data_IF_068451102058
#
_entry.id   IF_068451102058
#
_cell.length_a   1.000
_cell.length_b   1.000
_cell.length_c   1.000
_cell.angle_alpha   90.00
_cell.angle_beta   90.00
_cell.angle_gamma   90.00
#
_symmetry.space_group_name_H-M   'P 1'
#
loop_
_entity.id
_entity.type
_entity.pdbx_description
1 polymer ?
#
# COMPACT_ATOMS: atom_id res chain seq x y z
N UNK A 1 -19.04 -44.52 -43.55
CA UNK A 1 -17.79 -44.74 -43.75
C UNK A 1 -17.54 -43.90 -43.18
N UNK A 2 -16.41 -44.58 -42.00
CA UNK A 2 -15.71 -43.09 -41.12
C UNK A 2 -15.01 -42.45 -41.67
N UNK A 3 -14.69 -41.36 -41.45
CA UNK A 3 -13.53 -40.41 -42.31
C UNK A 3 -12.01 -40.71 -42.00
N UNK A 4 -11.60 -40.61 -42.64
CA UNK A 4 -9.77 -40.74 -42.82
C UNK A 4 -9.41 -39.13 -42.79
N UNK A 5 -7.88 -38.56 -42.20
CA UNK A 5 -7.40 -37.23 -42.36
C UNK A 5 -6.88 -37.05 -44.16
N UNK A 6 -6.81 -37.89 -44.83
CA UNK A 6 -6.10 -37.92 -45.71
C UNK A 6 -8.13 -37.52 -46.56
N UNK A 7 -8.99 -37.92 -46.11
CA UNK A 7 -10.38 -37.27 -46.67
C UNK A 7 -10.49 -35.71 -46.35
N UNK A 8 -10.18 -35.64 -45.34
CA UNK A 8 -10.43 -34.68 -44.96
C UNK A 8 -9.23 -33.43 -45.21
N UNK A 9 -8.07 -33.35 -45.60
CA UNK A 9 -7.09 -32.54 -46.18
C UNK A 9 -7.28 -32.24 -47.80
N UNK A 10 -8.38 -33.20 -48.43
CA UNK A 10 -8.49 -33.42 -49.73
C UNK A 10 -9.70 -32.86 -49.81
N UNK A 11 -10.65 -32.53 -48.71
CA UNK A 11 -11.93 -31.79 -48.76
C UNK A 11 -11.27 -30.60 -49.56
N UNK A 12 -12.16 -29.68 -50.64
CA UNK A 12 -12.02 -28.33 -51.16
C UNK A 12 -13.18 -27.61 -50.43
N UNK A 13 -13.31 -26.31 -50.41
CA UNK A 13 -14.32 -25.46 -49.87
C UNK A 13 -15.35 -25.53 -51.24
N UNK A 14 -16.62 -25.38 -51.24
CA UNK A 14 -17.76 -24.95 -52.02
C UNK A 14 -18.48 -23.67 -51.92
N UNK A 15 -19.38 -23.19 -52.66
CA UNK A 15 -20.01 -21.98 -53.14
C UNK A 15 -20.81 -22.23 -51.79
N UNK A 16 -21.43 -23.36 -51.29
CA UNK A 16 -22.41 -23.54 -49.88
C UNK A 16 -21.63 -24.51 -49.04
N UNK A 17 -21.65 -24.26 -47.56
CA UNK A 17 -20.82 -25.21 -46.60
C UNK A 17 -21.88 -26.22 -46.62
N UNK A 18 -21.16 -27.54 -46.96
CA UNK A 18 -21.61 -28.72 -46.80
C UNK A 18 -21.00 -29.46 -45.32
N UNK A 19 -21.36 -30.91 -45.07
CA UNK A 19 -20.59 -31.62 -44.38
C UNK A 19 -20.50 -33.27 -44.89
N UNK A 20 -18.75 -33.44 -44.20
CA UNK A 20 -18.72 -34.78 -44.14
C UNK A 20 -19.48 -35.50 -42.78
N UNK A 21 -19.65 -36.37 -43.20
CA UNK A 21 -20.20 -37.80 -41.95
C UNK A 21 -18.95 -38.59 -41.48
N UNK A 22 -18.57 -38.38 -40.44
CA UNK A 22 -17.61 -39.43 -39.34
C UNK A 22 -18.30 -40.95 -38.87
N UNK A 23 -19.72 -40.44 -38.74
CA UNK A 23 -20.78 -41.73 -38.01
C UNK A 23 -20.96 -41.10 -36.34
N UNK A 24 -22.06 -41.76 -35.76
CA UNK A 24 -22.40 -41.74 -34.74
C UNK A 24 -22.30 -39.90 -33.94
N UNK A 25 -23.10 -39.39 -35.28
CA UNK A 25 -23.52 -38.10 -34.94
C UNK A 25 -22.46 -36.71 -35.30
N UNK A 26 -20.93 -37.73 -35.53
CA UNK A 26 -20.14 -36.67 -35.72
C UNK A 26 -20.09 -36.31 -36.90
N UNK A 27 -19.70 -34.77 -37.28
CA UNK A 27 -19.43 -34.27 -38.91
C UNK A 27 -18.42 -33.33 -39.24
N UNK A 28 -17.85 -33.36 -39.98
CA UNK A 28 -17.60 -31.85 -40.31
C UNK A 28 -17.76 -31.19 -41.48
N UNK A 29 -18.12 -30.03 -40.60
CA UNK A 29 -18.77 -28.45 -41.62
C UNK A 29 -17.14 -27.93 -42.16
N UNK A 30 -17.74 -28.22 -43.63
CA UNK A 30 -16.41 -27.48 -44.48
C UNK A 30 -17.25 -26.02 -44.96
N UNK A 31 -16.83 -25.13 -44.89
CA UNK A 31 -17.37 -23.09 -45.06
C UNK A 31 -16.35 -23.27 -46.37
N UNK A 32 -17.41 -21.93 -46.99
CA UNK A 32 -16.98 -21.71 -48.39
C UNK A 32 -15.62 -21.00 -48.11
N UNK A 33 -15.25 -20.14 -47.17
CA UNK A 33 -13.87 -19.69 -47.09
C UNK A 33 -12.91 -21.05 -46.78
N UNK A 34 -13.01 -22.04 -46.94
CA UNK A 34 -11.94 -22.98 -46.88
C UNK A 34 -11.85 -23.41 -44.98
N UNK A 35 -12.48 -22.94 -44.23
CA UNK A 35 -12.04 -22.75 -42.35
C UNK A 35 -13.25 -24.36 -42.64
N UNK A 36 -13.32 -25.58 -41.46
CA UNK A 36 -13.21 -27.03 -41.29
C UNK A 36 -13.73 -26.84 -39.46
N UNK A 37 -14.75 -27.09 -39.64
CA UNK A 37 -15.43 -27.17 -37.90
C UNK A 37 -16.00 -28.33 -37.54
N UNK A 38 -15.68 -29.09 -36.51
CA UNK A 38 -16.19 -30.55 -36.40
C UNK A 38 -17.51 -29.81 -35.18
N UNK A 39 -18.89 -30.79 -36.11
CA UNK A 39 -20.07 -31.01 -34.97
C UNK A 39 -20.52 -31.82 -34.81
N UNK A 40 -20.92 -31.84 -33.67
CA UNK A 40 -21.63 -33.22 -32.61
C UNK A 40 -23.04 -32.87 -32.77
N UNK A 41 -24.25 -33.76 -33.92
CA UNK A 41 -25.56 -34.02 -33.86
C UNK A 41 -26.13 -34.98 -32.85
N UNK A 42 -26.96 -34.90 -32.06
CA UNK A 42 -27.36 -35.84 -31.10
C UNK A 42 -29.03 -35.70 -30.73
N UNK A 43 -29.74 -36.57 -30.11
CA UNK A 43 -30.90 -36.30 -29.11
C UNK A 43 -31.23 -36.07 -27.80
N UNK A 44 -31.70 -35.21 -27.06
CA UNK A 44 -31.81 -34.94 -25.65
C UNK A 44 -32.87 -34.98 -25.59
N UNK A 45 -33.96 -36.10 -24.45
CA UNK A 45 -34.93 -35.61 -24.42
C UNK A 45 -36.03 -35.32 -25.28
N UNK A 46 -35.90 -35.88 -26.58
CA UNK A 46 -36.86 -35.93 -27.40
C UNK A 46 -36.17 -35.17 -29.16
N UNK A 47 -35.32 -34.25 -28.68
CA UNK A 47 -35.41 -33.08 -29.01
C UNK A 47 -33.94 -32.62 -29.65
N UNK A 48 -33.34 -33.02 -30.98
CA UNK A 48 -32.67 -32.47 -32.19
C UNK A 48 -31.51 -31.22 -31.41
N UNK A 49 -30.17 -31.83 -30.87
CA UNK A 49 -29.23 -31.05 -30.65
C UNK A 49 -28.27 -31.18 -31.38
N UNK A 50 -27.17 -29.45 -31.18
CA UNK A 50 -25.98 -29.53 -32.35
C UNK A 50 -24.84 -28.91 -31.09
N UNK A 51 -23.65 -29.51 -31.23
CA UNK A 51 -22.67 -28.64 -30.28
C UNK A 51 -21.63 -28.82 -31.43
N UNK A 52 -20.65 -27.89 -30.99
CA UNK A 52 -19.18 -27.86 -31.98
C UNK A 52 -18.41 -28.14 -30.78
N UNK A 53 -17.54 -29.08 -31.69
CA UNK A 53 -16.17 -29.12 -30.86
C UNK A 53 -14.91 -28.54 -31.35
N UNK A 54 -14.75 -27.53 -32.07
CA UNK A 54 -13.72 -26.94 -32.16
C UNK A 54 -13.53 -26.87 -33.89
N UNK A 55 -12.33 -25.92 -34.69
CA UNK A 55 -12.13 -25.91 -35.86
C UNK A 55 -11.23 -27.61 -36.12
N UNK A 56 -10.77 -28.08 -37.02
CA UNK A 56 -10.11 -29.30 -37.90
C UNK A 56 -8.32 -29.09 -37.23
N UNK A 57 -8.23 -27.24 -37.51
CA UNK A 57 -6.72 -26.98 -37.31
C UNK A 57 -6.38 -27.41 -35.83
N UNK A 58 -7.19 -27.19 -34.68
CA UNK A 58 -7.04 -26.93 -33.57
C UNK A 58 -7.17 -28.53 -33.06
N UNK A 59 -8.11 -29.18 -33.57
CA UNK A 59 -8.34 -30.80 -33.19
C UNK A 59 -8.59 -31.72 -34.54
N UNK A 60 -7.55 -32.82 -33.90
CA UNK A 60 -7.73 -33.67 -34.61
C UNK A 60 -9.07 -34.84 -35.16
N UNK A 61 -8.74 -35.41 -36.02
CA UNK A 61 -10.22 -36.51 -35.97
C UNK A 61 -10.40 -37.14 -35.22
N UNK A 62 -8.96 -37.72 -34.57
CA UNK A 62 -8.71 -39.02 -33.32
C UNK A 62 -9.24 -37.99 -31.95
N UNK A 63 -9.00 -36.73 -31.55
CA UNK A 63 -9.83 -35.73 -30.52
C UNK A 63 -11.06 -35.73 -30.83
N UNK A 64 -11.37 -35.46 -31.95
CA UNK A 64 -12.98 -35.12 -32.18
C UNK A 64 -14.06 -36.95 -32.07
N UNK A 65 -13.55 -37.42 -32.37
CA UNK A 65 -13.87 -38.90 -32.08
C UNK A 65 -14.09 -38.81 -30.52
N UNK A 66 -13.02 -38.79 -29.80
CA UNK A 66 -12.82 -38.75 -28.26
C UNK A 66 -14.15 -37.69 -27.77
N UNK A 67 -13.82 -36.65 -28.32
CA UNK A 67 -15.12 -35.87 -27.58
C UNK A 67 -16.32 -36.49 -27.87
N UNK A 68 -16.62 -36.67 -28.75
CA UNK A 68 -17.36 -37.41 -29.21
C UNK A 68 -18.02 -38.50 -28.47
N UNK A 69 -17.25 -39.43 -28.13
CA UNK A 69 -17.51 -40.48 -27.00
C UNK A 69 -17.90 -40.01 -25.65
N UNK A 70 -16.81 -39.03 -25.04
CA UNK A 70 -17.55 -38.25 -23.74
C UNK A 70 -19.08 -38.02 -23.97
N UNK A 71 -19.25 -37.00 -25.31
CA UNK A 71 -20.51 -36.25 -25.15
C UNK A 71 -21.86 -37.18 -25.15
N UNK A 72 -21.67 -38.94 -26.04
CA UNK A 72 -22.35 -39.83 -26.03
C UNK A 72 -22.47 -40.21 -24.55
N UNK A 73 -21.55 -40.68 -24.02
CA UNK A 73 -21.45 -40.69 -22.38
C UNK A 73 -22.49 -39.91 -21.26
N UNK A 74 -22.47 -38.78 -21.52
CA UNK A 74 -23.03 -38.08 -21.11
C UNK A 74 -23.77 -37.80 -21.49
N UNK A 75 -24.71 -38.05 -22.63
CA UNK A 75 -26.39 -38.07 -23.48
C UNK A 75 -26.91 -39.55 -22.58
N UNK A 76 -26.24 -40.25 -22.44
CA UNK A 76 -26.83 -41.71 -21.82
C UNK A 76 -26.68 -42.07 -20.61
N UNK A 77 -26.14 -41.08 -19.93
CA UNK A 77 -26.43 -40.95 -18.56
C UNK A 77 -27.49 -39.72 -17.99
N UNK A 78 -28.27 -39.50 -18.93
CA UNK A 78 -29.05 -38.04 -18.79
C UNK A 78 -28.76 -36.54 -18.59
N UNK A 79 -27.35 -36.56 -19.18
CA UNK A 79 -26.65 -34.82 -19.21
C UNK A 79 -27.07 -34.53 -20.17
N UNK A 80 -27.62 -33.02 -20.66
CA UNK A 80 -27.58 -32.20 -21.43
C UNK A 80 -25.93 -32.01 -22.29
N UNK A 81 -25.01 -32.21 -22.70
CA UNK A 81 -23.19 -31.74 -22.73
C UNK A 81 -23.31 -30.19 -23.22
N UNK A 82 -24.48 -29.61 -23.90
CA UNK A 82 -24.44 -28.36 -23.86
C UNK A 82 -24.62 -27.37 -22.86
N UNK A 83 -25.51 -27.51 -22.34
CA UNK A 83 -26.01 -27.27 -21.45
C UNK A 83 -24.98 -27.58 -19.94
N UNK A 84 -24.28 -28.44 -19.75
CA UNK A 84 -23.19 -28.66 -18.82
C UNK A 84 -22.11 -27.81 -19.14
N UNK A 85 -21.69 -27.85 -20.37
CA UNK A 85 -20.73 -26.88 -21.41
C UNK A 85 -20.62 -25.41 -20.64
N UNK A 86 -21.98 -24.90 -20.88
CA UNK A 86 -22.99 -23.46 -20.71
C UNK A 86 -22.77 -23.36 -19.02
N UNK A 87 -22.84 -24.58 -18.33
CA UNK A 87 -22.85 -24.32 -17.00
C UNK A 87 -21.38 -23.91 -16.02
N UNK A 88 -20.64 -24.66 -16.89
CA UNK A 88 -19.29 -24.88 -16.48
C UNK A 88 -18.66 -23.24 -16.70
N UNK A 89 -19.12 -23.45 -18.00
CA UNK A 89 -18.08 -21.98 -18.73
C UNK A 89 -19.00 -20.77 -17.86
N UNK A 90 -20.21 -20.50 -16.94
CA UNK A 90 -20.69 -19.49 -16.28
C UNK A 90 -20.11 -19.65 -15.28
N UNK A 91 -20.00 -21.12 -14.56
CA UNK A 91 -19.30 -21.27 -12.71
C UNK A 91 -17.38 -20.94 -12.96
N UNK A 92 -16.94 -20.69 -14.05
CA UNK A 92 -15.41 -20.29 -14.72
C UNK A 92 -15.67 -19.11 -14.26
N UNK A 93 -16.92 -18.19 -15.27
CA UNK A 93 -16.49 -16.95 -15.44
C UNK A 93 -16.79 -15.78 -14.09
N UNK A 94 -17.70 -16.97 -13.56
CA UNK A 94 -17.93 -16.31 -11.78
C UNK A 94 -17.15 -16.92 -10.78
N UNK A 95 -16.90 -17.83 -10.94
CA UNK A 95 -15.33 -17.89 -10.23
C UNK A 95 -14.25 -16.94 -10.42
N UNK A 96 -13.71 -16.43 -11.79
CA UNK A 96 -13.24 -15.41 -12.12
C UNK A 96 -13.51 -14.15 -11.17
N UNK A 97 -14.53 -13.78 -11.60
CA UNK A 97 -15.06 -12.59 -10.95
C UNK A 97 -15.14 -12.35 -9.54
N UNK A 98 -15.05 -13.68 -8.86
CA UNK A 98 -15.35 -13.40 -7.53
C UNK A 98 -14.21 -14.48 -7.22
N UNK A 99 -13.00 -14.46 -7.56
CA UNK A 99 -11.80 -13.96 -6.99
C UNK A 99 -11.40 -13.44 -6.32
N UNK A 100 -9.94 -13.69 -5.53
CA UNK A 100 -9.87 -12.75 -4.13
C UNK A 100 -8.85 -11.49 -4.60
N UNK A 101 -8.49 -11.93 -5.67
CA UNK A 101 -8.11 -10.95 -6.97
C UNK A 101 -8.79 -9.76 -7.07
N UNK A 102 -9.83 -10.39 -7.77
CA UNK A 102 -10.74 -9.25 -8.43
C UNK A 102 -11.24 -8.41 -7.19
N UNK A 103 -11.85 -8.76 -6.33
CA UNK A 103 -12.18 -8.39 -4.88
C UNK A 103 -11.82 -7.17 -4.62
N UNK A 104 -10.16 -8.01 -4.26
CA UNK A 104 -8.84 -7.33 -3.45
C UNK A 104 -9.04 -5.69 -4.49
N UNK A 105 -9.25 -5.74 -5.86
CA UNK A 105 -8.70 -4.37 -6.85
C UNK A 105 -10.18 -3.97 -6.71
N UNK A 106 -11.43 -4.41 -6.71
CA UNK A 106 -12.56 -3.74 -6.30
C UNK A 106 -12.79 -2.86 -5.36
N UNK A 107 -12.44 -3.56 -3.95
CA UNK A 107 -12.53 -3.13 -2.42
C UNK A 107 -11.53 -1.93 -2.33
N UNK A 108 -10.17 -2.14 -3.01
CA UNK A 108 -8.91 -1.18 -3.10
C UNK A 108 -9.63 -0.03 -3.82
N UNK A 109 -10.51 -0.04 -4.97
CA UNK A 109 -10.70 1.13 -6.17
C UNK A 109 -12.01 1.82 -5.06
N UNK A 110 -12.61 1.36 -4.68
CA UNK A 110 -14.11 1.60 -3.45
C UNK A 110 -13.59 2.05 -2.41
N UNK A 111 -12.14 2.36 -2.05
CA UNK A 111 -11.73 3.17 -0.65
C UNK A 111 -10.47 3.75 -1.19
N UNK A 112 -10.76 3.96 -2.47
CA UNK A 112 -9.21 5.28 -3.31
C UNK A 112 -9.32 6.72 -2.89
N UNK A 113 -10.46 7.24 -2.63
CA UNK A 113 -10.34 8.56 -1.42
C UNK A 113 -10.29 8.56 -0.23
N UNK A 114 -10.37 7.30 0.34
CA UNK A 114 -9.89 7.67 1.71
C UNK A 114 -8.29 7.37 2.17
N UNK A 115 -7.24 7.24 0.75
CA UNK A 115 -5.97 7.12 1.34
C UNK A 115 -5.41 8.32 0.24
N UNK A 116 -3.84 8.08 0.88
CA UNK A 116 -2.99 9.41 0.09
C UNK A 116 -2.87 8.26 -1.42
N UNK A 117 -2.05 8.72 -2.27
CA UNK A 117 -2.10 7.80 -3.51
C UNK A 117 -1.01 7.08 -3.10
N UNK A 118 0.44 7.48 -2.57
CA UNK A 118 1.54 6.87 -2.40
C UNK A 118 0.92 5.12 -1.24
N UNK A 119 -0.04 5.61 -0.64
CA UNK A 119 -0.39 5.06 0.32
C UNK A 119 -1.33 3.80 -0.22
N UNK A 120 -1.84 4.30 -0.95
CA UNK A 120 -2.87 3.20 -2.31
C UNK A 120 -2.12 2.22 -2.58
N UNK A 121 -0.96 2.86 -3.75
CA UNK A 121 -0.25 2.20 -4.20
C UNK A 121 0.91 1.09 -3.55
N UNK A 122 1.60 1.97 -2.94
CA UNK A 122 1.89 0.35 -1.27
C UNK A 122 1.04 -0.97 -1.14
N UNK A 123 -0.65 -0.37 -0.86
CA UNK A 123 -1.50 -1.50 -0.53
C UNK A 123 -1.31 -2.43 -1.38
N UNK A 124 -1.78 -2.08 -3.19
CA UNK A 124 -1.58 -2.68 -3.62
C UNK A 124 -0.12 -3.47 -4.10
N UNK A 125 0.59 -3.06 -3.92
CA UNK A 125 1.92 -3.50 -4.40
C UNK A 125 2.11 -4.56 -3.47
N UNK A 126 1.57 -4.54 -2.27
CA UNK A 126 1.62 -5.70 -1.00
C UNK A 126 1.35 -7.18 -1.57
N UNK A 127 0.06 -6.46 -1.73
CA UNK A 127 -1.08 -7.68 -2.29
C UNK A 127 -0.65 -8.28 -3.63
N UNK A 128 0.51 -7.65 -4.52
CA UNK A 128 0.58 -8.02 -5.99
C UNK A 128 2.17 -8.59 -5.72
N UNK A 129 2.58 -8.29 -4.49
CA UNK A 129 3.81 -9.37 -4.25
C UNK A 129 3.64 -10.02 -2.91
N UNK A 130 2.93 -10.48 -2.14
CA UNK A 130 3.09 -11.29 -1.01
C UNK A 130 1.55 -12.04 -0.95
N UNK A 131 0.38 -11.68 -1.43
CA UNK A 131 -0.64 -12.27 -1.60
C UNK A 131 -1.63 -12.84 -2.84
N UNK A 132 -1.55 -12.16 -3.56
CA UNK A 132 -2.12 -12.58 -5.23
C UNK A 132 -1.47 -13.87 -5.81
N UNK A 133 -0.08 -13.91 -5.85
CA UNK A 133 0.59 -15.19 -6.04
C UNK A 133 0.25 -16.45 -5.53
N UNK A 134 -0.43 -16.27 -4.39
CA UNK A 134 -0.78 -17.95 -3.45
C UNK A 134 -2.24 -18.14 -3.64
N UNK A 135 -2.78 -16.66 -3.70
CA UNK A 135 -4.46 -17.27 -3.32
C UNK A 135 -4.92 -16.14 -4.03
N UNK A 136 -4.55 -15.19 -4.96
CA UNK A 136 -5.22 -14.08 -6.11
C UNK A 136 -6.16 -14.86 -6.60
N UNK A 137 -5.99 -15.80 -7.48
CA UNK A 137 -7.00 -16.49 -8.68
C UNK A 137 -8.08 -17.37 -7.75
N UNK A 138 -7.61 -17.93 -6.56
CA UNK A 138 -9.10 -18.45 -5.73
C UNK A 138 -10.09 -18.02 -6.04
N UNK A 139 -11.48 -18.49 -5.89
CA UNK A 139 -12.73 -18.17 -5.51
C UNK A 139 -12.71 -17.46 -3.84
N UNK A 140 -13.11 -16.25 -3.50
CA UNK A 140 -13.17 -15.70 -2.62
C UNK A 140 -13.46 -16.70 -1.12
N UNK A 141 -15.04 -17.10 -1.65
CA UNK A 141 -15.51 -17.81 -0.77
C UNK A 141 -15.09 -19.28 -0.38
N UNK A 142 -14.09 -20.11 -1.28
CA UNK A 142 -13.46 -21.44 -1.02
C UNK A 142 -11.88 -21.33 -0.68
N UNK A 143 -11.61 -19.96 0.23
CA UNK A 143 -10.47 -20.04 0.72
C UNK A 143 -10.39 -20.20 2.56
N UNK A 144 -9.75 -20.97 2.67
CA UNK A 144 -9.48 -22.02 3.88
C UNK A 144 -8.70 -20.62 4.82
N UNK A 145 -8.72 -21.28 6.27
CA UNK A 145 -8.02 -19.98 7.14
C UNK A 145 -6.50 -20.73 6.82
N UNK A 146 -6.55 -22.09 7.01
CA UNK A 146 -4.97 -22.42 6.54
C UNK A 146 -4.56 -21.86 5.57
N UNK A 147 -5.13 -21.54 4.78
CA UNK A 147 -4.67 -21.04 3.22
C UNK A 147 -4.05 -19.32 3.20
N UNK A 148 -4.74 -19.28 4.01
CA UNK A 148 -4.22 -17.55 4.84
C UNK A 148 -3.60 -17.36 4.93
N UNK A 149 -3.06 -18.43 6.25
CA UNK A 149 -2.05 -18.47 7.19
C UNK A 149 -0.82 -18.58 6.53
N UNK A 150 -0.43 -19.79 5.47
CA UNK A 150 0.70 -20.08 5.17
C UNK A 150 0.71 -19.06 4.26
N UNK A 151 0.44 -18.34 3.63
CA UNK A 151 0.67 -16.59 2.90
C UNK A 151 0.93 -15.84 3.60
N UNK A 152 0.74 -15.65 5.52
CA UNK A 152 0.87 -14.93 5.91
C UNK A 152 2.09 -14.91 6.76
N UNK A 153 2.23 -16.48 7.28
CA UNK A 153 3.51 -17.15 7.44
C UNK A 153 4.55 -17.01 6.73
N UNK A 154 4.72 -16.92 5.38
CA UNK A 154 5.87 -16.39 4.19
C UNK A 154 6.13 -15.03 4.79
N UNK A 155 5.28 -14.28 4.88
CA UNK A 155 6.05 -12.64 5.35
C UNK A 155 6.37 -12.79 6.92
N UNK A 156 5.80 -13.53 7.53
CA UNK A 156 6.52 -13.63 9.38
C UNK A 156 7.88 -14.49 8.86
N UNK A 157 8.06 -15.07 7.81
CA UNK A 157 9.17 -16.11 7.85
C UNK A 157 10.79 -14.67 7.48
N UNK A 158 10.38 -14.00 6.85
CA UNK A 158 10.93 -12.83 6.78
C UNK A 158 11.45 -11.64 7.75
N UNK A 159 11.09 -12.03 8.20
CA UNK A 159 10.87 -11.08 10.11
C UNK A 159 10.06 -10.05 9.87
N UNK A 160 9.31 -10.01 8.89
CA UNK A 160 8.71 -8.70 8.48
C UNK A 160 7.34 -8.78 9.52
N UNK A 161 7.39 -9.00 10.63
CA UNK A 161 6.10 -9.15 11.89
C UNK A 161 4.98 -8.05 11.39
N UNK A 162 5.22 -6.68 11.67
CA UNK A 162 3.88 -5.66 11.16
C UNK A 162 3.63 -5.64 9.84
N UNK A 163 4.34 -5.98 8.46
CA UNK A 163 4.23 -6.42 7.44
C UNK A 163 2.26 -7.00 7.70
N UNK A 164 3.24 -8.42 8.25
CA UNK A 164 2.33 -9.51 8.51
C UNK A 164 1.07 -9.20 9.11
N UNK A 165 0.99 -8.20 10.31
CA UNK A 165 -0.08 -8.08 10.57
C UNK A 165 -0.92 -6.67 10.07
N UNK A 166 -0.37 -6.54 9.00
CA UNK A 166 -1.07 -5.27 8.63
C UNK A 166 -1.92 -5.92 7.40
N UNK A 167 -1.26 -6.97 6.41
CA UNK A 167 -1.76 -7.74 5.49
C UNK A 167 -2.77 -8.56 5.88
N UNK A 168 -2.97 -9.41 6.94
CA UNK A 168 -3.57 -9.62 7.54
C UNK A 168 -4.97 -9.23 7.67
N UNK A 169 -4.81 -7.80 8.20
CA UNK A 169 -5.89 -7.05 8.30
C UNK A 169 -6.47 -6.39 7.54
N UNK A 170 -5.69 -5.96 6.43
CA UNK A 170 -6.18 -6.40 5.01
C UNK A 170 -6.81 -6.99 4.20
N UNK A 171 -6.78 -8.28 4.26
CA UNK A 171 -7.30 -9.50 3.89
C UNK A 171 -8.50 -9.71 4.70
N UNK A 172 -8.49 -9.42 5.63
CA UNK A 172 -9.86 -8.81 6.62
C UNK A 172 -11.20 -8.03 6.17
N UNK A 173 -10.18 -7.15 6.04
CA UNK A 173 -11.15 -5.64 5.47
C UNK A 173 -11.57 -6.32 3.57
N UNK A 174 -10.80 -7.51 3.21
CA UNK A 174 -11.31 -8.03 1.28
C UNK A 174 -12.71 -8.98 1.54
N UNK A 175 -12.46 -9.87 2.99
CA UNK A 175 -13.10 -10.42 3.03
C UNK A 175 -14.61 -10.13 3.63
N UNK A 176 -14.45 -8.99 4.91
CA UNK A 176 -15.64 -8.43 4.87
C UNK A 176 -16.30 -7.94 4.03
N UNK A 177 -15.43 -7.40 2.74
CA UNK A 177 -16.35 -6.19 1.58
C UNK A 177 -17.11 -7.55 0.75
N UNK A 178 -16.07 -9.10 0.51
CA UNK A 178 -17.04 -9.80 -0.21
C UNK A 178 -18.38 -10.36 0.46
N UNK A 179 -18.12 -10.69 1.73
CA UNK A 179 -19.51 -10.70 2.90
C UNK A 179 -20.28 -9.67 2.20
N UNK A 180 -20.01 -8.84 2.78
CA UNK A 180 -21.18 -7.45 2.32
C UNK A 180 -22.30 -6.94 0.94
N UNK A 181 -21.10 -8.06 -0.06
CA UNK A 181 -21.62 -7.80 -1.43
C UNK A 181 -21.97 -8.96 -1.68
N UNK A 182 -22.29 -9.93 -0.66
CA UNK A 182 -22.67 -11.43 -1.39
C UNK A 182 -21.82 -12.25 -1.42
N UNK A 183 -20.78 -12.11 -1.66
CA UNK A 183 -19.66 -13.61 -2.27
C UNK A 183 -18.52 -14.31 -1.14
N UNK A 184 -19.02 -13.84 -0.05
CA UNK A 184 -18.31 -14.99 0.72
C UNK A 184 -19.07 -15.13 1.88
N UNK A 185 -19.59 -16.26 2.64
CA UNK A 185 -20.02 -15.79 4.05
C UNK A 185 -18.85 -15.77 5.56
N UNK A 186 -17.55 -16.03 5.33
CA UNK A 186 -17.21 -16.35 6.28
C UNK A 186 -15.52 -15.30 5.71
N UNK A 187 -15.22 -14.83 7.28
CA UNK A 187 -13.59 -13.67 7.41
C UNK A 187 -12.63 -14.63 8.31
N UNK A 188 -11.60 -15.35 7.10
CA UNK A 188 -11.21 -16.30 7.92
C UNK A 188 -9.84 -15.56 9.29
N UNK A 189 -9.55 -14.23 8.44
CA UNK A 189 -8.45 -13.76 8.82
C UNK A 189 -8.20 -12.72 10.65
N UNK A 190 -9.58 -12.40 11.38
CA UNK A 190 -9.47 -11.91 12.48
C UNK A 190 -9.03 -13.24 13.34
N UNK A 191 -9.28 -14.44 13.30
CA UNK A 191 -8.89 -15.52 14.39
C UNK A 191 -7.58 -16.04 13.79
N UNK A 192 -6.85 -15.43 12.90
CA UNK A 192 -5.59 -16.10 12.43
C UNK A 192 -4.75 -15.01 13.43
N UNK A 193 -5.02 -14.17 14.14
CA UNK A 193 -4.37 -13.46 14.75
C UNK A 193 -2.93 -13.99 16.15
N UNK A 194 -4.11 -15.02 16.42
CA UNK A 194 -3.49 -16.47 17.40
C UNK A 194 -2.49 -17.09 17.23
N UNK A 195 -2.32 -17.33 15.53
CA UNK A 195 -1.17 -18.02 15.29
C UNK A 195 -0.07 -17.04 14.67
N UNK A 196 -0.10 -16.32 14.72
CA UNK A 196 1.17 -15.23 14.10
C UNK A 196 1.49 -14.41 15.20
N UNK A 197 3.27 -14.39 15.44
CA UNK A 197 3.62 -13.82 16.18
C UNK A 197 3.35 -12.54 16.13
N UNK A 198 3.28 -11.99 17.31
CA UNK A 198 2.75 -10.82 17.67
C UNK A 198 4.18 -9.63 17.59
N UNK A 199 4.27 -8.62 16.35
CA UNK A 199 5.23 -7.73 16.49
C UNK A 199 5.59 -7.20 18.21
N UNK A 200 7.28 -6.73 18.21
CA UNK A 200 7.40 -6.32 19.73
C UNK A 200 7.23 -4.84 19.28
N UNK A 201 6.10 -4.16 19.93
CA UNK A 201 6.30 -2.34 19.43
C UNK A 201 8.11 -1.86 20.23
N UNK A 202 8.39 -1.50 19.38
CA UNK A 202 9.95 -0.70 19.61
C UNK A 202 9.69 0.72 19.37
N UNK A 203 9.74 1.17 20.51
CA UNK A 203 9.88 3.11 20.67
C UNK A 203 10.32 3.40 19.84
N UNK A 204 10.86 4.50 19.16
CA UNK A 204 11.78 5.15 18.40
C UNK A 204 13.01 5.52 18.78
N UNK A 205 14.19 5.22 18.78
CA UNK A 205 15.39 5.48 19.61
C UNK A 205 15.48 7.06 19.81
N UNK A 206 15.93 7.49 20.90
CA UNK A 206 15.90 8.85 21.13
C UNK A 206 16.97 9.16 22.05
N UNK A 207 17.46 10.25 22.08
CA UNK A 207 18.77 10.71 22.90
C UNK A 207 17.90 11.09 24.58
N UNK A 208 18.67 11.02 24.99
CA UNK A 208 18.54 11.49 26.87
C UNK A 208 18.65 12.88 27.08
N UNK A 209 18.37 13.67 27.69
CA UNK A 209 19.03 14.65 28.21
C UNK A 209 20.58 15.54 28.73
N UNK A 210 20.91 14.30 28.83
CA UNK A 210 22.95 14.09 29.14
C UNK A 210 23.14 13.67 27.49
N UNK A 211 22.61 12.84 26.99
CA UNK A 211 23.38 12.85 25.29
C UNK A 211 22.80 13.97 24.12
N UNK A 212 22.11 14.96 24.75
CA UNK A 212 21.66 15.54 23.49
C UNK A 212 22.82 16.76 23.41
N UNK A 213 23.72 17.41 24.20
CA UNK A 213 24.36 18.09 23.79
C UNK A 213 25.94 17.10 23.23
N UNK A 214 26.08 16.00 23.51
CA UNK A 214 26.70 15.71 22.63
C UNK A 214 26.82 15.54 20.99
N UNK A 215 25.29 15.09 20.93
CA UNK A 215 24.79 14.81 19.67
C UNK A 215 24.98 16.79 19.20
N UNK A 216 24.97 17.67 19.77
CA UNK A 216 24.89 18.67 19.08
C UNK A 216 26.07 19.29 18.61
N UNK A 217 27.18 19.29 19.93
CA UNK A 217 28.54 19.07 19.31
C UNK A 217 29.30 18.37 18.11
N UNK A 218 29.01 17.16 17.90
CA UNK A 218 29.00 16.56 16.85
C UNK A 218 28.04 16.86 15.78
N UNK A 219 26.75 17.58 15.88
CA UNK A 219 26.15 18.17 14.55
C UNK A 219 26.50 19.61 14.18
N UNK A 220 27.59 20.05 15.13
CA UNK A 220 28.09 21.54 14.85
C UNK A 220 29.30 20.84 13.97
N UNK A 221 30.08 20.20 14.22
CA UNK A 221 31.23 19.64 13.65
C UNK A 221 30.88 18.91 11.99
N UNK A 222 29.75 18.99 11.90
CA UNK A 222 29.49 17.90 11.19
C UNK A 222 29.64 18.69 9.58
N UNK A 223 30.42 18.55 8.44
CA UNK A 223 30.92 19.08 7.37
C UNK A 223 29.97 19.05 6.12
N UNK A 224 29.24 18.58 6.42
CA UNK A 224 28.63 17.89 5.16
C UNK A 224 27.30 19.36 4.55
N UNK A 225 26.48 19.01 4.10
CA UNK A 225 25.58 20.11 3.48
C UNK A 225 24.86 20.57 4.22
N UNK A 226 25.29 21.98 4.31
CA UNK A 226 24.43 23.34 5.24
C UNK A 226 22.93 22.78 5.46
N UNK A 227 22.35 22.68 4.69
CA UNK A 227 20.81 22.65 4.44
C UNK A 227 20.33 21.33 5.15
N UNK A 228 20.88 20.04 4.65
CA UNK A 228 20.67 18.86 5.90
C UNK A 228 20.89 18.74 6.96
N UNK A 229 22.26 20.02 7.78
CA UNK A 229 23.00 20.11 8.95
C UNK A 229 21.43 21.15 9.85
N UNK A 230 21.16 22.08 8.79
CA UNK A 230 19.80 22.85 9.49
C UNK A 230 18.64 22.17 9.76
N UNK A 231 18.43 21.35 8.60
CA UNK A 231 17.09 20.58 8.62
C UNK A 231 17.44 19.75 10.07
N UNK A 232 18.06 19.22 10.60
CA UNK A 232 18.40 18.20 11.33
C UNK A 232 18.16 19.19 12.77
N UNK A 233 18.73 20.37 12.77
CA UNK A 233 19.40 21.63 13.92
C UNK A 233 17.66 21.58 14.20
N UNK A 234 16.85 22.01 13.11
CA UNK A 234 15.34 22.72 13.26
C UNK A 234 14.23 21.28 13.71
N UNK A 235 14.27 20.33 13.23
CA UNK A 235 13.58 19.02 13.64
C UNK A 235 13.88 18.84 15.05
N UNK A 236 14.96 18.91 15.45
CA UNK A 236 15.32 18.48 17.17
C UNK A 236 14.76 20.18 17.81
N UNK A 237 15.21 21.22 17.46
CA UNK A 237 14.65 22.18 18.14
C UNK A 237 13.26 22.95 17.85
N UNK A 238 12.49 22.50 16.77
CA UNK A 238 11.11 22.53 16.65
C UNK A 238 9.95 21.65 17.22
N UNK A 239 10.04 20.23 17.10
CA UNK A 239 9.43 18.88 17.21
C UNK A 239 8.71 18.93 16.23
N UNK A 240 8.90 19.89 15.16
CA UNK A 240 8.10 19.34 14.17
C UNK A 240 8.48 17.74 13.10
N UNK A 241 7.97 17.00 12.61
CA UNK A 241 7.42 15.90 11.90
C UNK A 241 8.81 16.02 10.64
N UNK A 242 10.18 14.86 10.71
CA UNK A 242 10.51 15.28 9.07
C UNK A 242 9.85 15.64 7.97
N UNK A 243 8.39 14.92 7.71
CA UNK A 243 7.67 15.60 6.48
C UNK A 243 7.55 16.34 6.73
N UNK A 244 6.87 16.91 7.75
CA UNK A 244 6.39 18.87 7.94
C UNK A 244 7.63 19.72 7.54
N UNK A 245 8.78 19.59 8.10
CA UNK A 245 10.19 20.09 7.83
C UNK A 245 10.78 20.24 6.31
N UNK A 246 10.87 18.98 5.42
CA UNK A 246 11.04 19.00 4.04
C UNK A 246 10.24 19.52 3.11
N UNK A 247 9.02 19.50 3.21
CA UNK A 247 8.56 20.28 2.35
C UNK A 247 7.60 21.50 2.50
N UNK A 248 8.57 22.16 3.30
CA UNK A 248 8.65 23.37 3.74
C UNK A 248 8.70 24.73 2.97
N UNK A 249 8.32 25.86 2.56
CA UNK A 249 8.23 26.54 1.35
C UNK A 249 8.33 27.95 2.63
N UNK A 250 8.98 29.03 1.72
CA UNK A 250 9.67 30.45 2.63
C UNK A 250 7.85 31.04 2.64
N UNK A 251 6.97 31.04 2.03
CA UNK A 251 5.63 32.04 2.71
C UNK A 251 4.96 31.19 3.80
N UNK A 252 5.29 30.22 4.59
CA UNK A 252 5.31 29.31 5.52
C UNK A 252 5.97 30.43 6.70
N UNK A 253 6.94 30.91 6.25
CA UNK A 253 8.03 31.81 7.52
C UNK A 253 7.40 32.64 8.04
N UNK A 254 7.36 32.84 8.31
CA UNK A 254 7.32 34.76 9.49
C UNK A 254 8.60 34.51 10.42
N UNK A 255 9.99 35.27 9.70
CA UNK A 255 10.75 35.87 10.37
C UNK A 255 10.77 36.73 11.43
N UNK A 256 9.67 38.21 11.28
CA UNK A 256 9.83 39.16 12.03
C UNK A 256 8.76 38.16 13.25
N UNK A 257 7.85 37.81 12.74
CA UNK A 257 6.99 37.39 14.17
C UNK A 257 7.48 36.08 14.64
N UNK A 258 8.31 35.54 13.97
CA UNK A 258 9.06 34.56 14.78
C UNK A 258 8.31 33.52 14.58
N UNK A 259 7.40 33.12 13.97
CA UNK A 259 6.30 31.94 13.46
C UNK A 259 6.59 31.35 12.13
N UNK A 260 6.42 29.57 12.10
CA UNK A 260 6.23 29.16 10.80
C UNK A 260 4.80 28.20 10.99
N UNK A 261 3.65 28.83 10.14
CA UNK A 261 2.79 28.32 9.69
C UNK A 261 2.67 27.17 8.58
N UNK A 262 2.28 25.74 9.05
CA UNK A 262 2.04 24.80 8.69
C UNK A 262 0.76 24.59 7.97
N UNK A 263 0.76 24.80 6.49
CA UNK A 263 -0.73 24.45 6.61
C UNK A 263 -1.48 22.79 6.70
N UNK A 264 -2.81 22.95 6.95
CA UNK A 264 -4.09 21.89 7.08
C UNK A 264 -3.36 21.03 5.87
N UNK A 265 -2.97 21.40 4.84
CA UNK A 265 -3.07 19.87 3.76
C UNK A 265 -1.97 19.30 3.74
N UNK A 266 -0.78 19.72 5.05
CA UNK A 266 0.27 19.10 4.91
C UNK A 266 0.57 18.44 6.24
N UNK A 267 -0.32 18.62 7.29
CA UNK A 267 -0.52 18.13 8.38
C UNK A 267 -1.25 16.67 8.50
N UNK A 268 -0.91 15.54 9.18
CA UNK A 268 -1.33 14.61 9.16
C UNK A 268 -2.72 14.67 9.51
N UNK A 269 -3.49 15.57 10.30
CA UNK A 269 -4.92 15.84 11.03
C UNK A 269 -5.05 16.35 10.05
N UNK A 270 -5.39 17.47 9.07
CA UNK A 270 -5.59 18.29 8.39
C UNK A 270 -6.27 19.13 9.27
N UNK A 271 -5.36 19.29 9.91
CA UNK A 271 -5.78 21.25 10.77
C UNK A 271 -4.35 22.34 10.75
N UNK A 272 -4.22 23.39 10.50
CA UNK A 272 -3.20 23.90 10.48
C UNK A 272 -2.60 24.36 11.67
N UNK A 273 -1.52 24.41 11.96
CA UNK A 273 -0.28 24.32 13.24
C UNK A 273 0.64 25.60 13.14
N UNK A 274 0.85 26.20 14.06
CA UNK A 274 1.69 27.26 14.09
C UNK A 274 2.82 27.21 15.01
N UNK A 275 4.00 26.91 14.98
CA UNK A 275 5.10 26.84 15.67
C UNK A 275 5.57 28.04 15.72
N UNK A 276 5.97 28.12 17.10
CA UNK A 276 6.69 29.62 17.63
C UNK A 276 7.94 29.16 17.25
N UNK A 277 8.98 30.07 17.30
CA UNK A 277 10.42 29.63 16.39
C UNK A 277 11.30 30.23 17.14
N UNK A 278 12.32 29.78 18.07
CA UNK A 278 13.03 30.29 19.27
C UNK A 278 14.45 31.30 18.06
N UNK A 279 14.97 32.09 18.65
CA UNK A 279 15.76 32.97 18.31
C UNK A 279 16.91 32.14 17.31
N UNK A 280 17.76 30.95 17.91
CA UNK A 280 18.27 30.00 17.69
C UNK A 280 17.80 29.57 16.21
N UNK A 281 16.38 29.14 16.06
CA UNK A 281 15.91 28.69 14.84
C UNK A 281 15.64 29.60 13.54
N UNK A 282 15.14 30.90 13.78
CA UNK A 282 15.28 31.85 13.24
C UNK A 282 16.53 32.32 12.95
N UNK A 283 17.88 31.89 13.15
CA UNK A 283 18.79 32.09 12.65
C UNK A 283 19.67 31.19 11.41
N UNK A 284 18.73 29.86 12.06
CA UNK A 284 18.90 29.01 10.82
C UNK A 284 17.98 29.16 9.57
N UNK A 285 17.23 30.17 9.63
CA UNK A 285 16.31 29.99 8.50
C UNK A 285 17.14 31.39 8.10
N UNK A 286 17.60 32.20 8.64
CA UNK A 286 18.45 32.84 8.23
C UNK A 286 19.54 33.22 7.29
N UNK A 287 20.44 31.85 7.74
CA UNK A 287 21.69 31.27 7.10
C UNK A 287 21.14 30.42 5.95
N UNK A 288 19.79 29.98 5.71
CA UNK A 288 19.24 29.54 4.70
C UNK A 288 18.49 29.84 3.75
N UNK A 289 18.74 31.34 3.71
CA UNK A 289 17.51 32.30 2.80
C UNK A 289 18.44 32.34 1.63
N UNK A 290 19.23 32.95 1.97
CA UNK A 290 20.00 33.82 0.55
C UNK A 290 20.45 32.14 -0.36
N UNK A 291 20.69 30.82 0.35
CA UNK A 291 20.94 29.74 -0.30
C UNK A 291 19.69 29.51 -0.92
N UNK A 292 18.06 29.37 -0.43
CA UNK A 292 17.04 28.81 -0.83
C UNK A 292 15.82 29.38 -1.16
N UNK A 293 16.22 30.80 -1.26
CA UNK A 293 15.09 32.27 -0.85
C UNK A 293 14.35 31.73 -2.10
N UNK A 294 15.03 31.28 -3.58
CA UNK A 294 14.70 31.35 -4.55
C UNK A 294 14.02 30.27 -5.11
N UNK A 295 14.04 29.44 -4.01
CA UNK A 295 13.57 27.59 -4.69
C UNK A 295 12.21 27.40 -4.07
N UNK A 296 11.65 26.11 -4.23
CA UNK A 296 10.31 26.15 -3.93
C UNK A 296 9.74 25.66 -2.63
N UNK A 297 11.18 25.02 -1.88
CA UNK A 297 11.73 24.61 -1.16
C UNK A 297 12.71 25.10 -0.17
N UNK A 298 12.23 25.41 1.08
CA UNK A 298 13.68 25.36 2.07
C UNK A 298 14.59 24.55 1.92
N UNK A 299 14.78 23.29 1.83
CA UNK A 299 15.22 22.06 2.36
C UNK A 299 15.60 21.58 0.79
N UNK A 300 16.12 21.97 -0.02
CA UNK A 300 16.20 21.81 -1.71
C UNK A 300 17.33 20.58 -1.80
N UNK A 301 16.87 19.34 -2.55
CA UNK A 301 17.56 18.59 -2.55
C UNK A 301 18.81 18.71 -3.17
N UNK A 302 19.55 17.65 -3.29
CA UNK A 302 21.19 18.10 -3.83
C UNK A 302 21.09 17.95 -5.68
N UNK A 303 20.55 16.82 -6.27
CA UNK A 303 20.30 16.41 -7.11
C UNK A 303 19.13 17.16 -8.01
N UNK A 304 17.92 17.46 -7.59
CA UNK A 304 17.29 18.11 -7.73
C UNK A 304 16.56 19.50 -6.76
N UNK A 305 17.30 20.21 -7.13
CA UNK A 305 16.40 21.65 -6.57
C UNK A 305 15.68 22.00 -6.69
N UNK A 306 14.38 21.68 -7.43
CA UNK A 306 12.75 21.81 -7.24
C UNK A 306 11.96 20.47 -6.64
N UNK A 307 13.25 19.49 -5.93
CA UNK A 307 12.43 18.81 -5.26
C UNK A 307 12.81 18.77 -3.33
N UNK A 308 12.04 18.51 -2.90
CA UNK A 308 13.35 18.92 -1.51
C UNK A 308 14.13 17.72 -1.04
N UNK A 309 15.16 17.71 0.04
CA UNK A 309 15.95 16.58 0.43
C UNK A 309 15.09 15.10 0.73
N UNK A 310 15.23 14.35 0.48
CA UNK A 310 14.82 13.21 0.51
C UNK A 310 13.95 12.64 1.80
N UNK A 311 13.73 11.22 2.26
CA UNK A 311 12.88 11.24 3.32
C UNK A 311 13.98 10.87 4.72
N UNK A 312 14.85 10.59 4.00
CA UNK A 312 16.54 9.68 4.95
C UNK A 312 17.24 10.56 4.84
N UNK A 313 17.30 11.99 4.71
CA UNK A 313 18.45 12.78 4.68
C UNK A 313 18.80 13.19 6.21
N UNK A 314 17.49 13.53 6.98
CA UNK A 314 17.97 13.41 8.31
C UNK A 314 18.84 12.28 9.28
N UNK A 315 18.17 10.74 9.03
CA UNK A 315 18.73 10.16 9.18
C UNK A 315 19.94 9.83 9.15
N UNK A 316 20.26 9.94 7.77
CA UNK A 316 21.83 9.73 7.12
C UNK A 316 22.91 10.65 7.86
N UNK A 317 22.50 11.93 8.25
CA UNK A 317 23.07 12.85 9.17
C UNK A 317 23.62 12.35 10.37
N UNK A 318 22.43 11.78 11.02
CA UNK A 318 22.38 11.31 12.28
C UNK A 318 23.38 9.54 12.47
N UNK A 319 22.89 8.89 11.20
CA UNK A 319 23.88 8.11 11.24
C UNK A 319 25.88 8.00 10.57
N UNK A 320 25.88 9.02 10.26
CA UNK A 320 27.58 9.83 9.88
C UNK A 320 27.93 10.36 11.04
N UNK A 321 26.76 10.50 12.24
CA UNK A 321 27.45 10.74 13.48
C UNK A 321 27.83 10.11 14.25
N UNK A 322 27.59 8.60 13.88
CA UNK A 322 27.49 7.82 14.46
C UNK A 322 26.49 6.97 15.32
N UNK A 323 25.15 7.80 15.24
CA UNK A 323 23.88 7.59 16.12
C UNK A 323 23.32 6.98 15.87
N UNK A 324 23.66 5.92 14.80
CA UNK A 324 22.19 4.81 14.51
C UNK A 324 21.91 3.76 15.53
N UNK A 325 20.50 3.82 15.31
CA UNK A 325 19.93 2.89 15.93
C UNK A 325 19.98 3.74 17.32
N UNK A 326 20.71 4.84 17.93
CA UNK A 326 20.50 5.57 19.31
C UNK A 326 19.38 6.70 19.34
N UNK A 327 19.73 7.53 17.89
CA UNK A 327 18.65 8.41 17.85
C UNK A 327 17.81 8.50 16.57
N UNK A 328 16.69 9.11 16.30
CA UNK A 328 16.20 9.27 15.18
C UNK A 328 15.41 10.81 15.24
N UNK A 329 14.82 11.25 14.04
CA UNK A 329 14.53 12.50 13.68
C UNK A 329 12.82 12.68 14.19
N UNK A 330 12.29 11.68 14.43
CA UNK A 330 11.44 11.61 15.35
C UNK A 330 11.44 11.07 17.04
N UNK A 331 12.65 10.80 17.21
CA UNK A 331 12.90 9.92 18.61
C UNK A 331 13.54 12.00 18.96
N UNK A 332 13.64 12.79 18.80
CA UNK A 332 13.58 14.32 18.76
C UNK A 332 12.99 14.62 19.23
N UNK A 333 11.38 14.75 19.23
CA UNK A 333 10.16 14.57 19.63
C UNK A 333 10.17 14.00 21.59
N UNK A 334 10.63 13.12 21.10
CA UNK A 334 10.47 12.26 22.85
C UNK A 334 11.31 12.92 23.69
N UNK A 335 12.81 13.02 22.93
CA UNK A 335 14.03 14.10 23.78
C UNK A 335 13.02 15.39 24.36
N UNK A 336 12.51 15.99 23.57
CA UNK A 336 12.06 17.30 23.86
C UNK A 336 10.98 17.64 24.62
N UNK A 337 9.83 16.30 24.44
CA UNK A 337 8.52 16.24 25.47
C UNK A 337 9.28 15.42 26.91
N UNK A 338 10.22 15.05 26.96
CA UNK A 338 11.01 14.43 28.08
C UNK A 338 11.40 15.79 29.03
N UNK A 339 11.88 16.09 28.37
CA UNK A 339 12.84 17.56 29.06
C UNK A 339 12.13 18.72 29.33
N UNK A 340 11.02 18.62 28.36
CA UNK A 340 9.51 20.08 28.86
C UNK A 340 8.92 19.51 29.75
N UNK A 341 8.40 18.42 30.08
CA UNK A 341 7.83 17.56 30.98
C UNK A 341 8.60 17.83 32.27
N UNK A 342 10.11 17.14 32.39
CA UNK A 342 10.77 17.16 33.54
C UNK A 342 10.90 18.38 34.04
N UNK A 343 10.67 19.68 33.35
CA UNK A 343 11.08 20.81 33.85
C UNK A 343 9.95 21.78 34.26
N UNK A 344 8.59 20.73 34.14
CA UNK A 344 7.38 21.07 34.69
C UNK A 344 6.40 22.31 33.82
N UNK A 345 6.82 22.35 32.42
CA UNK A 345 5.93 22.92 31.13
C UNK A 345 4.59 21.79 31.72
N UNK A 346 3.38 22.90 31.27
CA UNK A 346 2.54 22.48 31.09
C UNK A 346 2.16 21.75 29.55
N UNK A 347 1.07 20.35 29.80
CA UNK A 347 1.59 19.25 29.15
C UNK A 347 0.55 20.09 27.51
N UNK A 348 -0.31 21.05 28.25
CA UNK A 348 -1.11 21.25 27.21
C UNK A 348 -0.57 21.98 25.60
N UNK A 349 0.46 22.75 26.38
CA UNK A 349 1.92 23.78 25.23
C UNK A 349 2.07 22.07 24.98
N UNK A 350 2.73 21.64 25.48
CA UNK A 350 3.57 20.69 25.10
C UNK A 350 2.99 19.55 23.92
N UNK A 351 1.85 19.18 24.21
CA UNK A 351 1.04 18.76 23.24
C UNK A 351 0.92 19.09 21.80
N UNK A 352 0.13 20.47 22.33
CA UNK A 352 0.06 21.83 20.52
C UNK A 352 1.28 21.91 20.30
N UNK A 353 2.57 22.02 20.81
CA UNK A 353 3.44 22.37 20.14
C UNK A 353 3.91 21.33 19.20
N UNK A 354 3.49 19.45 19.60
CA UNK A 354 3.95 18.59 19.06
C UNK A 354 2.86 18.31 18.18
N UNK A 355 1.99 18.70 17.90
CA UNK A 355 0.62 18.65 17.17
C UNK A 355 0.26 17.46 17.73
N UNK A 356 -0.14 16.82 18.59
CA UNK A 356 -1.22 15.76 18.90
C UNK A 356 -2.21 15.96 19.23
N UNK A 357 -3.37 15.41 19.18
CA UNK A 357 -4.67 14.80 19.05
C UNK A 357 -5.06 14.57 20.31
N UNK A 358 -5.59 15.74 21.67
CA UNK A 358 -6.53 15.30 22.36
C UNK A 358 -7.17 14.19 22.69
N UNK A 359 -7.21 13.05 22.71
CA UNK A 359 -7.54 12.06 22.75
C UNK A 359 -9.04 12.35 23.10
N UNK A 360 -9.33 12.79 24.32
CA UNK A 360 -10.37 13.38 24.78
C UNK A 360 -11.18 14.29 24.18
N UNK A 361 -12.64 13.77 23.28
CA UNK A 361 -13.31 14.07 22.27
C UNK A 361 -13.72 15.91 22.83
N UNK A 362 -13.73 15.62 24.30
CA UNK A 362 -14.51 16.87 24.60
C UNK A 362 -13.38 18.17 24.93
N UNK A 363 -12.16 17.63 25.28
CA UNK A 363 -11.24 19.19 25.19
C UNK A 363 -10.92 19.19 23.45
N UNK A 364 -10.41 18.69 22.73
CA UNK A 364 -10.30 18.39 21.62
C UNK A 364 -11.12 19.14 20.38
N UNK A 365 -12.45 19.23 21.01
CA UNK A 365 -13.49 20.04 20.55
C UNK A 365 -13.95 21.21 20.42
N UNK A 366 -13.79 21.85 21.72
CA UNK A 366 -13.81 23.37 22.04
C UNK A 366 -12.75 23.68 22.62
N UNK A 367 -11.17 23.40 22.44
CA UNK A 367 -10.31 24.16 23.15
C UNK A 367 -9.31 24.75 21.81
N UNK A 368 -10.08 25.87 21.11
CA UNK A 368 -8.97 26.55 19.95
C UNK A 368 -7.41 27.17 20.46
N UNK A 369 -7.70 27.52 21.75
CA UNK A 369 -6.16 28.55 22.23
C UNK A 369 -4.85 27.56 21.95
N UNK A 370 -4.15 28.42 21.50
CA UNK A 370 -2.75 27.67 20.97
C UNK A 370 -1.99 28.43 21.90
N UNK A 371 -2.08 28.90 22.54
CA UNK A 371 -0.97 29.27 23.81
C UNK A 371 -0.13 29.83 23.46
N UNK A 372 0.60 30.51 22.31
CA UNK A 372 1.45 30.92 21.41
C UNK A 372 2.61 31.53 21.92
N UNK A 373 2.06 32.34 22.87
CA UNK A 373 2.99 33.69 24.01
C UNK A 373 3.91 32.54 24.64
N UNK A 374 2.44 31.71 25.49
CA UNK A 374 3.24 30.34 26.82
C UNK A 374 4.27 29.60 25.78
N UNK A 375 3.76 28.72 24.51
CA UNK A 375 4.65 28.18 23.92
C UNK A 375 6.27 28.55 22.67
N UNK A 376 6.17 30.03 22.80
CA UNK A 376 7.30 30.94 22.21
C UNK A 376 8.24 30.43 23.42
N UNK A 377 7.59 31.18 24.80
CA UNK A 377 8.66 30.94 26.05
C UNK A 377 9.20 29.73 26.34
N UNK A 378 7.89 28.43 26.32
CA UNK A 378 8.67 27.39 26.23
C UNK A 378 10.11 26.78 25.52
N UNK A 379 9.66 27.52 24.30
CA UNK A 379 10.59 26.99 22.94
C UNK A 379 11.80 27.81 22.96
N UNK A 380 11.66 28.87 23.38
CA UNK A 380 12.92 29.38 23.25
C UNK A 380 13.66 29.14 24.85
N UNK A 381 12.78 28.73 25.60
CA UNK A 381 13.74 28.27 26.90
C UNK A 381 14.30 26.86 26.73
N UNK A 382 14.01 26.15 26.10
CA UNK A 382 14.19 24.73 25.39
C UNK A 382 15.03 24.89 24.29
N UNK A 383 15.43 25.59 23.57
CA UNK A 383 16.71 25.81 22.87
C UNK A 383 17.44 26.54 23.60
N UNK A 384 17.19 27.39 24.60
CA UNK A 384 18.57 27.81 25.29
C UNK A 384 18.93 26.87 26.35
N UNK A 385 18.25 26.09 26.79
CA UNK A 385 18.71 25.07 28.04
C UNK A 385 19.79 23.90 27.13
N UNK A 386 19.57 23.97 25.94
CA UNK A 386 20.34 22.61 25.23
C UNK A 386 21.49 22.95 24.84
N UNK A 387 20.89 24.35 23.98
CA UNK A 387 22.85 24.50 23.40
C UNK A 387 23.89 25.73 24.84
N UNK A 388 23.11 25.96 26.08
CA UNK A 388 24.09 26.76 27.27
C UNK A 388 24.36 25.00 27.62
N UNK A 389 23.99 23.89 27.98
CA UNK A 389 24.81 22.94 28.40
C UNK A 389 25.79 22.35 27.29
N UNK A 390 25.94 22.17 26.24
CA UNK A 390 27.13 22.58 24.72
C UNK A 390 28.04 23.55 25.84
N UNK A 391 27.40 24.66 25.99
CA UNK A 391 28.65 25.62 26.64
C UNK A 391 29.43 25.07 27.79
N UNK A 392 28.48 25.25 28.70
CA UNK A 392 29.47 24.35 30.16
C UNK A 392 30.12 23.08 29.89
N UNK A 393 30.07 22.18 28.89
CA UNK A 393 30.70 21.44 28.81
C UNK A 393 32.14 21.10 28.09
N UNK A 394 32.22 22.65 27.69
CA UNK A 394 32.91 22.62 26.56
C UNK A 394 33.94 23.48 27.41
N UNK A 395 33.83 23.95 28.34
CA UNK A 395 34.98 24.43 29.79
C UNK A 395 35.51 23.73 30.62
#
# INVERSE_FOLDING_TARGET
MALTDIQIKRAKPQDKPYTLNDGQGLSLLINPDGSKGWRFRFRFAGKARLMSFGSYDLVSLAEAREKRDVARKQVANGIDPVEERKASRLAQKLSTENSFEAICREWHTNRADRWTVAYREEIIKTFEQDVFPFIGKRPISEIKPLELLEVLRRIEKRGALEKTRKVRQRCGEVFRYAIVTGRADYNPAPDLAIALAVPKQKHYPFLSAEELPHFIRDLEAYTGSIITKNATKIVMLTGVRTKEMRFATWDEIDLEKGIWEIPAERMKMRRPHIVPLSTQVIDLFKQLKPITGHYPYIFIGRNNRSKPISKESVSQVIELLGYKGRATGHGFRHTMSSILHEQGFDSAWIEIQLAHVDKNSIRGTYNHAQYLDNRRNMMQWYAQHIYGKVIQESK
#
